data_IF_014224720516
#
_entry.id   IF_014224720516
#
_cell.length_a   1.000
_cell.length_b   1.000
_cell.length_c   1.000
_cell.angle_alpha   90.00
_cell.angle_beta   90.00
_cell.angle_gamma   90.00
#
_symmetry.space_group_name_H-M   'P 1'
#
loop_
_entity.id
_entity.type
_entity.pdbx_description
1 polymer ?
#
# COMPACT_ATOMS: atom_id res chain seq x y z
N UNK A 1 -2.01 -47.90 12.92
CA UNK A 1 -0.97 -46.89 13.49
C UNK A 1 -1.19 -45.70 12.39
N UNK A 2 -2.01 -44.61 12.58
CA UNK A 2 -2.41 -43.43 12.22
C UNK A 2 -1.31 -42.29 12.85
N UNK A 3 -0.96 -41.60 11.29
CA UNK A 3 0.15 -40.30 11.84
C UNK A 3 -0.27 -39.30 10.77
N UNK A 4 -1.36 -38.25 12.24
CA UNK A 4 -2.01 -37.31 11.87
C UNK A 4 -0.87 -36.23 11.35
N UNK A 5 -0.57 -35.59 9.78
CA UNK A 5 -0.14 -34.49 9.72
C UNK A 5 -0.58 -33.43 10.01
N UNK A 6 -0.25 -32.66 11.27
CA UNK A 6 -0.75 -31.06 11.39
C UNK A 6 -0.13 -30.43 10.39
N UNK A 7 -0.86 -29.45 9.46
CA UNK A 7 -0.47 -28.51 9.10
C UNK A 7 -0.65 -27.71 9.62
N UNK A 8 0.53 -26.73 10.06
CA UNK A 8 0.71 -25.61 10.32
C UNK A 8 0.68 -24.40 9.20
N UNK A 9 -0.73 -23.79 9.41
CA UNK A 9 -1.22 -21.98 8.50
C UNK A 9 -0.49 -21.65 9.69
N UNK A 10 0.76 -20.98 8.79
CA UNK A 10 1.52 -19.81 9.10
C UNK A 10 0.38 -18.67 8.46
N UNK A 11 -0.55 -17.55 9.57
CA UNK A 11 -0.72 -16.72 9.22
C UNK A 11 -0.11 -15.57 9.45
N UNK A 12 0.04 -14.91 8.24
CA UNK A 12 0.78 -13.62 7.91
C UNK A 12 0.31 -12.90 8.04
N UNK A 13 -0.22 -12.50 9.45
CA UNK A 13 -0.91 -11.11 9.89
C UNK A 13 0.42 -9.38 9.91
N UNK A 14 -0.33 -9.17 8.91
CA UNK A 14 -0.01 -7.82 8.70
C UNK A 14 -0.84 -6.60 9.71
N UNK A 15 -0.20 -6.63 10.86
CA UNK A 15 -0.49 -5.26 11.63
C UNK A 15 0.00 -3.90 11.70
N UNK A 16 -1.10 -3.63 10.96
CA UNK A 16 -1.45 -2.08 10.57
C UNK A 16 -1.40 -1.42 12.19
N UNK A 17 -0.14 -1.12 12.47
CA UNK A 17 -0.57 -0.10 13.58
C UNK A 17 -0.90 1.56 13.51
N UNK A 18 -2.42 1.15 14.13
CA UNK A 18 -3.14 2.68 14.46
C UNK A 18 -2.59 3.63 15.56
N UNK A 19 -1.43 3.91 15.58
CA UNK A 19 -1.27 4.99 16.67
C UNK A 19 -2.57 6.03 16.74
N UNK A 20 -3.39 5.99 17.78
CA UNK A 20 -4.72 7.04 18.34
C UNK A 20 -3.98 7.35 19.57
N UNK A 21 -3.52 8.76 19.08
CA UNK A 21 -3.59 9.74 20.07
C UNK A 21 -4.53 10.61 20.93
N UNK A 22 -4.60 10.63 21.79
CA UNK A 22 -5.90 11.32 22.98
C UNK A 22 -5.49 12.84 22.65
N UNK A 23 -6.98 13.32 22.38
CA UNK A 23 -7.17 14.85 22.29
C UNK A 23 -7.29 15.13 23.83
N UNK A 24 -6.26 15.88 24.18
CA UNK A 24 -6.22 16.86 25.92
C UNK A 24 -7.55 17.81 25.31
N UNK A 25 -8.67 18.18 26.15
CA UNK A 25 -9.69 19.15 25.84
C UNK A 25 -8.64 20.75 26.97
N UNK A 26 -8.81 21.40 26.09
CA UNK A 26 -8.57 22.65 26.95
C UNK A 26 -9.46 23.56 26.40
N UNK A 27 -10.52 24.01 27.82
CA UNK A 27 -11.62 25.10 27.57
C UNK A 27 -10.97 26.33 27.79
N UNK A 28 -11.21 27.37 27.33
CA UNK A 28 -11.10 28.66 27.55
C UNK A 28 -10.94 29.99 26.90
N UNK A 29 -11.36 30.91 26.08
CA UNK A 29 -11.84 32.08 26.53
C UNK A 29 -12.38 32.86 25.06
N UNK A 30 -13.37 32.90 25.01
CA UNK A 30 -14.05 34.15 24.11
C UNK A 30 -13.03 35.68 24.35
N UNK A 31 -12.50 36.41 22.93
CA UNK A 31 -12.53 37.45 22.47
C UNK A 31 -13.26 37.65 21.42
N UNK A 32 -13.97 38.02 21.22
CA UNK A 32 -14.16 38.94 19.66
C UNK A 32 -13.40 40.14 19.56
N UNK A 33 -12.85 40.18 18.27
CA UNK A 33 -12.55 41.06 17.48
C UNK A 33 -12.67 41.30 16.35
N UNK A 34 -13.30 41.73 15.60
CA UNK A 34 -13.66 41.77 14.09
C UNK A 34 -12.15 42.23 12.92
N UNK A 35 -12.63 41.48 11.41
CA UNK A 35 -11.18 42.60 10.44
C UNK A 35 -10.39 40.92 10.14
N UNK A 36 -10.87 41.47 8.84
CA UNK A 36 -10.29 40.88 7.81
C UNK A 36 -10.26 39.33 7.34
N UNK A 37 -11.36 39.29 6.59
CA UNK A 37 -11.45 38.09 5.91
C UNK A 37 -10.05 38.01 5.09
N UNK A 38 -8.56 36.88 5.13
CA UNK A 38 -7.41 36.41 4.34
C UNK A 38 -7.63 35.24 4.68
N UNK A 39 -8.74 34.45 3.59
CA UNK A 39 -8.11 33.42 3.25
C UNK A 39 -7.33 32.64 2.93
N UNK A 40 -6.67 32.26 3.87
CA UNK A 40 -5.13 31.69 3.53
C UNK A 40 -5.86 30.18 3.34
N UNK A 41 -5.83 29.75 2.10
CA UNK A 41 -5.90 28.30 2.07
C UNK A 41 -5.15 27.38 2.79
N UNK A 42 -5.38 26.78 3.58
CA UNK A 42 -4.84 25.63 4.25
C UNK A 42 -4.66 24.33 3.11
N UNK A 43 -3.56 24.81 2.50
CA UNK A 43 -3.20 23.51 1.28
C UNK A 43 -2.32 23.10 2.36
N UNK A 44 -2.97 22.04 2.56
CA UNK A 44 -1.82 20.66 2.78
C UNK A 44 -1.35 20.43 1.86
N UNK A 45 0.38 20.71 1.76
CA UNK A 45 1.40 20.29 0.86
C UNK A 45 1.19 18.92 0.77
N UNK A 46 0.13 18.26 0.04
CA UNK A 46 0.16 17.21 -0.09
C UNK A 46 1.24 16.94 -1.64
N UNK A 47 2.41 15.80 -1.33
CA UNK A 47 2.74 14.94 -2.94
C UNK A 47 1.12 15.33 -3.53
N UNK A 48 1.78 15.34 -5.17
CA UNK A 48 0.98 15.41 -6.09
C UNK A 48 0.73 13.83 -6.19
N UNK A 49 -0.20 13.33 -6.33
CA UNK A 49 -0.25 11.86 -6.92
C UNK A 49 0.42 11.37 -7.77
N UNK A 50 0.67 12.39 -9.25
CA UNK A 50 1.35 11.80 -9.98
C UNK A 50 3.17 12.24 -9.72
N UNK A 51 3.87 12.97 -8.68
CA UNK A 51 4.79 12.83 -7.92
C UNK A 51 5.31 11.56 -6.88
N UNK A 52 4.06 11.19 -6.08
CA UNK A 52 4.37 9.86 -5.67
C UNK A 52 4.36 8.68 -6.77
N UNK A 53 3.66 8.65 -8.12
CA UNK A 53 3.68 7.49 -8.86
C UNK A 53 5.28 7.63 -10.00
N UNK A 54 5.53 8.67 -10.17
CA UNK A 54 6.76 8.85 -10.59
C UNK A 54 8.05 8.26 -9.89
N UNK A 55 8.29 8.79 -8.50
CA UNK A 55 8.89 8.33 -7.49
C UNK A 55 8.67 6.80 -7.28
N UNK A 56 7.80 6.21 -7.19
CA UNK A 56 7.45 4.71 -6.82
C UNK A 56 7.71 4.47 -8.51
N UNK A 57 7.87 4.92 -9.71
CA UNK A 57 8.25 3.85 -10.43
C UNK A 57 10.20 3.99 -11.27
N UNK A 58 10.54 5.33 -10.36
CA UNK A 58 11.98 5.37 -10.63
C UNK A 58 12.34 4.62 -9.28
N UNK A 59 12.06 3.71 -8.73
CA UNK A 59 12.42 3.12 -7.56
C UNK A 59 12.58 1.86 -8.11
N UNK A 60 11.13 1.49 -8.87
CA UNK A 60 10.82 0.16 -9.46
C UNK A 60 12.23 0.25 -10.92
N UNK A 61 12.18 1.22 -11.32
CA UNK A 61 13.86 0.58 -12.15
C UNK A 61 15.13 0.66 -11.63
N UNK A 62 15.10 1.56 -10.53
CA UNK A 62 15.98 1.14 -9.70
C UNK A 62 16.43 -0.34 -9.51
N UNK A 63 15.38 -0.97 -8.68
CA UNK A 63 15.24 -2.17 -8.18
C UNK A 63 15.63 -2.94 -9.50
N UNK A 64 15.37 -3.01 -10.37
CA UNK A 64 15.65 -3.80 -11.74
C UNK A 64 16.76 -3.59 -11.87
N UNK A 65 17.98 -2.66 -12.04
CA UNK A 65 19.16 -2.34 -12.25
C UNK A 65 19.70 -3.14 -10.67
N UNK A 66 19.41 -2.77 -9.42
CA UNK A 66 20.41 -3.86 -9.08
C UNK A 66 20.32 -5.09 -8.63
N UNK A 67 18.67 -5.41 -9.06
CA UNK A 67 18.77 -6.99 -8.74
C UNK A 67 19.95 -8.04 -9.66
N UNK A 68 20.07 -7.76 -10.38
CA UNK A 68 21.48 -9.05 -11.23
C UNK A 68 22.30 -8.77 -10.20
N UNK A 69 23.09 -7.33 -9.40
CA UNK A 69 23.99 -7.59 -8.59
C UNK A 69 23.72 -7.87 -7.37
N UNK A 70 22.64 -7.91 -6.88
CA UNK A 70 22.39 -8.15 -5.06
C UNK A 70 22.06 -9.58 -5.23
N UNK A 71 21.34 -10.32 -6.41
CA UNK A 71 21.05 -11.54 -6.46
C UNK A 71 21.84 -12.22 -6.78
N UNK A 72 22.61 -11.68 -7.60
CA UNK A 72 23.97 -12.69 -7.79
C UNK A 72 23.31 -13.73 -9.47
N UNK A 73 22.64 -12.86 -9.80
CA UNK A 73 21.86 -13.64 -11.48
C UNK A 73 22.94 -14.00 -12.32
N UNK A 74 23.18 -14.82 -12.95
CA UNK A 74 23.38 -15.50 -14.05
C UNK A 74 22.66 -14.40 -15.04
N UNK A 75 23.23 -14.34 -16.26
CA UNK A 75 23.10 -13.53 -17.61
C UNK A 75 21.42 -13.74 -18.06
N UNK A 76 21.42 -15.38 -18.51
CA UNK A 76 20.18 -16.23 -18.86
C UNK A 76 18.91 -15.84 -17.20
N UNK A 77 19.56 -16.15 -16.51
CA UNK A 77 18.42 -15.61 -15.13
C UNK A 77 17.83 -14.33 -15.14
N UNK A 78 18.96 -13.72 -15.09
CA UNK A 78 18.46 -11.76 -15.63
C UNK A 78 17.76 -12.14 -16.48
N UNK A 79 17.59 -12.30 -17.89
CA UNK A 79 17.09 -12.23 -18.80
C UNK A 79 15.54 -12.85 -18.42
N UNK A 80 15.52 -13.95 -17.81
CA UNK A 80 14.36 -14.22 -17.53
C UNK A 80 13.42 -13.88 -16.05
N UNK A 81 14.17 -13.36 -15.31
CA UNK A 81 13.68 -12.31 -13.96
C UNK A 81 13.39 -11.05 -14.13
N UNK A 82 13.62 -10.44 -14.94
CA UNK A 82 13.21 -8.84 -15.20
C UNK A 82 11.44 -8.97 -15.89
N UNK A 83 11.68 -9.56 -16.99
CA UNK A 83 10.17 -9.47 -17.09
C UNK A 83 9.21 -10.60 -16.14
N UNK A 84 9.11 -10.87 -15.08
CA UNK A 84 8.47 -11.70 -14.29
C UNK A 84 8.41 -10.88 -13.17
N UNK A 85 9.71 -9.61 -12.56
CA UNK A 85 9.38 -8.63 -11.74
C UNK A 85 8.59 -7.45 -12.09
N UNK A 86 8.62 -7.46 -13.41
CA UNK A 86 7.79 -6.00 -13.83
C UNK A 86 6.56 -6.59 -13.77
N UNK A 87 5.99 -7.72 -14.06
CA UNK A 87 4.52 -8.63 -13.74
C UNK A 87 3.93 -8.32 -12.39
N UNK A 88 5.20 -8.82 -11.21
CA UNK A 88 4.98 -8.68 -9.84
C UNK A 88 4.51 -7.42 -9.16
N UNK A 89 5.69 -6.28 -9.87
CA UNK A 89 5.39 -4.97 -9.55
C UNK A 89 3.98 -4.28 -10.45
N UNK A 90 3.58 -5.35 -11.37
CA UNK A 90 2.22 -4.05 -12.39
C UNK A 90 1.09 -4.72 -11.27
N UNK A 91 1.08 -6.26 -10.81
CA UNK A 91 0.15 -7.11 -10.30
C UNK A 91 -0.54 -5.89 -8.76
N UNK A 92 0.66 -6.07 -8.27
CA UNK A 92 1.19 -5.21 -6.86
C UNK A 92 0.54 -4.32 -6.86
N UNK A 93 0.63 -3.21 -7.63
CA UNK A 93 0.10 -1.76 -8.12
C UNK A 93 -1.59 -2.07 -8.96
N UNK A 94 -1.44 -2.26 -9.56
CA UNK A 94 -3.00 -2.98 -9.87
C UNK A 94 -4.07 -2.89 -8.59
N UNK A 95 -3.33 -4.49 -8.29
CA UNK A 95 -4.63 -4.67 -6.62
C UNK A 95 -4.35 -3.64 -5.93
N UNK A 96 -3.58 -2.59 -5.45
CA UNK A 96 -3.42 -1.84 -4.58
C UNK A 96 -4.62 -0.39 -4.97
N UNK A 97 -4.42 0.03 -6.04
CA UNK A 97 -5.54 0.41 -7.00
C UNK A 97 -6.79 0.28 -6.49
N UNK A 98 -7.06 -1.01 -6.99
CA UNK A 98 -8.06 -2.13 -6.69
C UNK A 98 -8.88 -1.34 -5.68
N UNK A 99 -8.23 -2.36 -4.53
CA UNK A 99 -8.55 -2.01 -2.96
C UNK A 99 -8.61 -1.09 -2.64
N UNK A 100 -7.91 0.42 -2.69
CA UNK A 100 -7.73 1.95 -2.60
C UNK A 100 -9.44 2.32 -3.41
N UNK A 101 -9.86 1.78 -4.31
CA UNK A 101 -11.02 2.45 -4.71
C UNK A 101 -12.29 1.64 -3.91
N UNK A 102 -12.42 0.20 -3.69
CA UNK A 102 -13.04 -0.14 -2.92
C UNK A 102 -13.32 0.46 -1.63
N UNK A 103 -12.23 0.57 -1.02
CA UNK A 103 -12.25 1.35 0.63
C UNK A 103 -12.62 2.51 0.16
N UNK A 104 -12.44 3.53 -0.91
CA UNK A 104 -13.33 4.95 -0.77
C UNK A 104 -14.74 4.77 -1.12
N UNK A 105 -15.38 4.19 -2.29
CA UNK A 105 -16.78 3.80 -2.28
C UNK A 105 -17.05 2.77 -0.57
N UNK A 106 -16.68 2.72 0.27
CA UNK A 106 -16.80 2.14 1.56
C UNK A 106 -16.89 3.48 2.74
N UNK A 107 -15.93 4.40 2.18
CA UNK A 107 -15.98 5.42 3.05
C UNK A 107 -16.86 6.40 2.64
N UNK A 108 -17.34 6.28 1.41
CA UNK A 108 -18.85 7.61 0.87
C UNK A 108 -20.01 6.70 1.39
N UNK A 109 -19.97 5.52 1.54
CA UNK A 109 -21.31 4.78 1.85
C UNK A 109 -21.84 5.38 3.11
N UNK A 110 -20.25 4.93 4.18
CA UNK A 110 -20.53 5.33 5.49
C UNK A 110 -20.68 6.74 5.78
N UNK A 111 -20.10 7.35 5.02
CA UNK A 111 -20.43 8.94 5.58
C UNK A 111 -22.21 9.36 4.87
N UNK A 112 -22.64 8.56 3.90
CA UNK A 112 -24.01 9.01 3.33
C UNK A 112 -24.78 9.12 4.57
N UNK A 113 -24.84 7.22 5.07
CA UNK A 113 -25.83 6.76 5.90
C UNK A 113 -25.64 7.26 7.20
N UNK A 114 -25.00 8.49 7.28
CA UNK A 114 -25.25 9.19 8.99
C UNK A 114 -26.05 10.50 8.70
N UNK A 115 -27.10 10.51 7.52
CA UNK A 115 -28.12 11.16 7.49
C UNK A 115 -29.42 10.75 6.92
N UNK A 116 -29.45 9.05 6.49
CA UNK A 116 -30.35 8.69 5.70
C UNK A 116 -31.50 7.63 6.69
N UNK A 117 -32.57 6.87 5.58
CA UNK A 117 -32.97 5.99 5.84
C UNK A 117 -32.23 4.46 6.26
N UNK A 118 -32.00 3.96 7.50
CA UNK A 118 -31.69 2.62 7.61
C UNK A 118 -31.81 1.56 6.84
N UNK A 119 -31.38 1.03 6.28
CA UNK A 119 -32.10 -0.26 5.22
C UNK A 119 -31.17 -0.49 3.44
N UNK A 120 -31.28 0.98 2.56
CA UNK A 120 -30.69 1.10 1.53
C UNK A 120 -28.89 0.73 1.50
N UNK A 121 -28.54 1.26 2.58
CA UNK A 121 -27.14 1.63 2.58
C UNK A 121 -26.65 0.35 3.02
N UNK A 122 -27.40 -0.34 3.54
CA UNK A 122 -26.82 -1.67 4.59
C UNK A 122 -26.42 -2.69 3.51
N UNK A 123 -27.26 -2.72 2.23
CA UNK A 123 -27.07 -3.81 1.39
C UNK A 123 -25.89 -3.54 0.38
N UNK A 124 -25.85 -2.00 -0.24
CA UNK A 124 -24.64 -1.49 -0.37
C UNK A 124 -23.33 -1.82 -0.05
N UNK A 125 -23.36 -1.29 1.15
CA UNK A 125 -21.84 -1.17 2.57
C UNK A 125 -21.73 -3.37 2.49
N UNK A 126 -23.02 -4.03 2.16
CA UNK A 126 -22.71 -5.60 2.30
C UNK A 126 -21.79 -6.08 1.01
N UNK A 127 -22.13 -5.64 0.05
CA UNK A 127 -21.77 -5.95 -1.68
C UNK A 127 -21.22 -5.59 -1.77
N UNK A 128 -20.32 -4.46 -1.26
CA UNK A 128 -19.00 -3.63 -1.32
C UNK A 128 -18.05 -4.43 0.00
N UNK A 129 -18.40 -4.51 1.19
CA UNK A 129 -17.59 -5.60 1.51
C UNK A 129 -17.36 -6.97 0.82
N UNK A 130 -18.22 -7.95 0.30
CA UNK A 130 -18.14 -8.79 -0.28
C UNK A 130 -17.07 -8.88 -1.58
N UNK A 131 -17.58 -7.33 -2.24
CA UNK A 131 -16.07 -6.72 -3.58
C UNK A 131 -14.80 -7.27 -2.65
N UNK A 132 -14.64 -6.14 -1.94
CA UNK A 132 -13.67 -6.30 -0.69
C UNK A 132 -12.92 -7.73 -0.77
N UNK A 133 -13.42 -8.39 0.04
CA UNK A 133 -13.12 -9.66 -0.18
C UNK A 133 -12.09 -10.64 -1.36
N UNK A 134 -13.66 -10.54 -2.41
CA UNK A 134 -13.40 -11.16 -3.50
C UNK A 134 -11.61 -10.50 -3.94
N UNK A 135 -12.00 -9.65 -4.20
CA UNK A 135 -10.49 -8.58 -4.65
C UNK A 135 -9.32 -8.69 -3.90
N UNK A 136 -9.53 -9.15 -2.86
CA UNK A 136 -8.15 -9.56 -1.80
C UNK A 136 -8.03 -10.71 -1.74
N UNK A 137 -8.73 -12.23 -2.33
CA UNK A 137 -8.72 -13.36 -2.60
C UNK A 137 -8.41 -14.08 -3.50
N UNK A 138 -8.60 -12.90 -4.97
CA UNK A 138 -8.10 -12.78 -5.99
C UNK A 138 -6.38 -12.28 -5.86
N UNK A 139 -6.30 -11.23 -5.30
CA UNK A 139 -4.67 -10.19 -5.31
C UNK A 139 -4.01 -11.35 -4.88
N UNK A 140 -4.47 -12.09 -3.68
CA UNK A 140 -3.58 -13.17 -3.28
C UNK A 140 -2.89 -14.23 -3.75
N UNK A 141 -4.23 -14.92 -4.85
CA UNK A 141 -3.77 -15.91 -5.81
C UNK A 141 -2.82 -15.35 -6.80
N UNK A 142 -2.94 -14.33 -7.31
CA UNK A 142 -2.26 -13.84 -8.39
C UNK A 142 -1.11 -13.25 -8.23
N UNK A 143 -0.50 -12.80 -6.76
CA UNK A 143 0.61 -12.33 -5.98
C UNK A 143 1.42 -13.76 -5.96
N UNK A 144 0.59 -14.66 -5.51
CA UNK A 144 1.41 -15.74 -5.16
C UNK A 144 1.71 -16.59 -6.27
N UNK A 145 1.09 -16.80 -7.51
CA UNK A 145 1.60 -17.14 -8.86
C UNK A 145 2.82 -16.44 -9.04
N UNK A 146 2.81 -15.12 -9.35
CA UNK A 146 4.05 -14.20 -10.02
C UNK A 146 5.03 -14.58 -9.05
N UNK A 147 5.37 -14.47 -7.66
CA UNK A 147 6.49 -15.30 -6.90
C UNK A 147 6.49 -16.92 -7.14
N UNK A 148 5.53 -17.58 -7.28
CA UNK A 148 6.53 -18.66 -7.62
C UNK A 148 6.81 -18.89 -9.13
N UNK A 149 6.53 -18.26 -10.04
CA UNK A 149 7.06 -17.58 -11.17
C UNK A 149 8.86 -17.48 -10.90
N UNK A 150 8.86 -16.21 -10.52
CA UNK A 150 10.23 -15.51 -9.83
C UNK A 150 10.72 -16.75 -9.37
N UNK A 151 10.49 -17.46 -7.94
CA UNK A 151 10.90 -18.81 -7.33
C UNK A 151 11.72 -19.51 -8.52
N UNK A 152 10.97 -20.35 -9.43
CA UNK A 152 11.58 -21.11 -10.70
C UNK A 152 12.40 -20.55 -11.28
N UNK A 153 12.62 -19.29 -11.14
CA UNK A 153 14.64 -18.75 -12.40
C UNK A 153 15.04 -18.60 -11.02
N UNK A 154 15.11 -19.62 -9.91
CA UNK A 154 15.99 -18.48 -8.98
C UNK A 154 16.40 -19.88 -8.15
N UNK A 155 17.72 -19.87 -7.56
CA UNK A 155 18.30 -20.92 -6.27
C UNK A 155 17.40 -20.89 -5.21
N UNK A 156 17.41 -21.61 -4.22
CA UNK A 156 17.24 -21.24 -2.47
C UNK A 156 17.66 -20.09 -2.47
N UNK A 157 19.25 -19.57 -2.33
CA UNK A 157 20.12 -18.86 -1.62
C UNK A 157 19.71 -17.24 -2.29
N UNK A 158 19.25 -17.42 -3.69
CA UNK A 158 18.79 -15.97 -3.99
C UNK A 158 17.29 -16.03 -4.00
N UNK A 159 16.44 -16.52 -3.87
CA UNK A 159 15.34 -16.39 -3.58
C UNK A 159 15.43 -15.97 -2.10
N UNK A 160 16.03 -16.40 -1.26
CA UNK A 160 16.42 -15.81 -0.02
C UNK A 160 16.88 -14.55 -0.20
N UNK A 161 18.19 -14.65 -0.70
CA UNK A 161 18.11 -13.00 -1.15
C UNK A 161 17.15 -11.84 -1.60
N UNK A 162 16.31 -12.31 -2.75
CA UNK A 162 15.14 -11.81 -3.51
C UNK A 162 14.11 -10.97 -2.19
N UNK A 163 14.03 -12.05 -1.48
CA UNK A 163 12.99 -11.56 -0.20
C UNK A 163 13.49 -10.42 0.58
N UNK A 164 14.85 -10.51 0.70
CA UNK A 164 15.62 -9.21 1.93
C UNK A 164 15.56 -7.93 0.95
N UNK A 165 16.05 -8.32 -0.19
CA UNK A 165 15.88 -7.05 -1.36
C UNK A 165 14.97 -6.70 -1.56
N UNK A 166 13.66 -7.63 -1.90
CA UNK A 166 12.16 -6.68 -1.87
C UNK A 166 11.94 -5.90 -0.92
N UNK A 167 12.24 -6.58 0.54
CA UNK A 167 11.61 -5.57 1.66
C UNK A 167 12.70 -4.49 1.83
N UNK A 168 14.02 -4.37 1.45
CA UNK A 168 15.21 -3.15 1.91
C UNK A 168 14.37 -1.98 0.47
N UNK A 169 13.62 -2.68 -0.73
CA UNK A 169 13.57 -1.78 -1.50
C UNK A 169 11.96 -1.11 -1.00
N UNK A 170 11.05 -1.71 -0.61
CA UNK A 170 9.63 -1.23 -0.31
C UNK A 170 9.70 -0.13 1.10
N UNK A 171 10.58 -0.99 2.21
CA UNK A 171 11.20 0.15 2.99
C UNK A 171 11.80 1.54 2.52
N UNK A 172 12.59 1.48 1.36
CA UNK A 172 13.08 2.76 1.10
C UNK A 172 11.89 3.77 0.46
N UNK A 173 11.20 3.04 0.05
CA UNK A 173 10.08 3.48 -1.49
C UNK A 173 9.01 4.48 0.04
N UNK A 174 8.64 3.88 1.42
CA UNK A 174 7.88 4.36 2.38
C UNK A 174 8.71 5.40 3.02
N UNK A 175 10.20 5.41 3.49
CA UNK A 175 10.72 6.39 4.21
C UNK A 175 10.99 7.49 2.70
N UNK A 176 11.14 7.82 1.60
CA UNK A 176 11.06 8.73 0.73
C UNK A 176 9.54 9.52 0.28
N UNK A 177 8.24 8.40 0.54
CA UNK A 177 7.10 9.27 0.76
C UNK A 177 7.03 9.92 1.75
N UNK A 178 7.71 9.43 2.93
CA UNK A 178 7.44 10.17 4.32
C UNK A 178 8.35 11.29 4.50
N UNK A 179 9.79 11.49 3.83
CA UNK A 179 10.19 12.95 3.65
C UNK A 179 9.60 13.42 3.09
N UNK A 180 9.52 13.05 1.50
CA UNK A 180 8.52 14.25 0.79
C UNK A 180 7.88 14.43 0.83
N UNK A 181 6.41 14.01 1.95
CA UNK A 181 5.23 14.25 2.88
C UNK A 181 5.97 15.80 3.94
N UNK A 182 6.82 15.23 4.45
CA UNK A 182 7.27 16.08 5.35
C UNK A 182 8.15 17.61 5.17
N UNK A 183 9.08 17.17 4.20
CA UNK A 183 9.51 18.47 2.93
C UNK A 183 8.31 19.35 2.37
N UNK A 184 7.43 19.33 1.87
CA UNK A 184 6.34 19.41 1.30
C UNK A 184 5.81 20.56 2.77
N UNK A 185 5.28 19.70 3.64
CA UNK A 185 4.86 20.47 5.03
C UNK A 185 5.24 21.47 5.21
N UNK A 186 6.93 21.60 5.30
CA UNK A 186 7.84 22.77 5.68
C UNK A 186 8.17 23.77 5.04
N UNK A 187 8.03 23.36 3.24
CA UNK A 187 7.81 24.45 2.31
C UNK A 187 7.22 25.10 2.15
N UNK A 188 5.84 24.94 2.39
CA UNK A 188 4.32 25.79 2.46
C UNK A 188 4.15 26.91 3.79
N UNK A 189 4.97 27.11 4.86
CA UNK A 189 5.19 27.93 5.52
C UNK A 189 5.87 29.39 5.06
#
# INVERSE_FOLDING_TARGET
>A
MTVSKLRALSALTLAVVCVVTPAAAQEGQRRSRGGQDTGVPAGEATLSTKDSIALANALDQFAMVQAQRTLELTEPQYAQFVPLLRELQQLKRTNFQARNRLLQELRRLVRAGRGGEPGADDAALTATLQKLRENEERAASELKAAYDALDAVMTPRQRARFRLFEEQIEGRKLELLMNARTRAARGGS
#
